data_IF_948195894576
#
_entry.id   IF_948195894576
#
_cell.length_a   1.000
_cell.length_b   1.000
_cell.length_c   1.000
_cell.angle_alpha   90.00
_cell.angle_beta   90.00
_cell.angle_gamma   90.00
#
_symmetry.space_group_name_H-M   'P 1'
#
loop_
_entity.id
_entity.type
_entity.pdbx_description
1 polymer ?
#
# COMPACT_ATOMS: atom_id res chain seq x y z
N UNK A 1 41.00 31.90 53.98
CA UNK A 1 39.28 32.08 53.36
C UNK A 1 38.81 31.05 53.02
N UNK A 2 38.72 29.90 53.53
CA UNK A 2 37.03 29.52 53.76
C UNK A 2 35.80 29.58 52.31
N UNK A 3 36.07 28.22 51.96
CA UNK A 3 34.50 27.80 51.70
C UNK A 3 34.59 26.37 51.92
N UNK A 4 33.47 25.83 52.73
CA UNK A 4 32.45 24.93 52.77
C UNK A 4 32.12 24.53 51.78
N UNK A 5 31.61 23.21 51.61
CA UNK A 5 30.92 22.40 50.91
C UNK A 5 29.93 21.67 52.05
N UNK A 6 28.49 21.70 52.19
CA UNK A 6 27.92 21.16 52.83
C UNK A 6 27.42 19.89 52.01
N UNK A 7 27.60 18.85 52.67
CA UNK A 7 27.10 17.28 51.98
C UNK A 7 26.18 17.02 53.33
N UNK A 8 24.83 16.61 52.40
CA UNK A 8 23.65 16.07 53.26
C UNK A 8 23.71 14.77 53.40
N UNK A 9 23.95 14.28 54.48
CA UNK A 9 23.52 12.74 54.39
C UNK A 9 21.87 12.80 55.16
N UNK A 10 21.27 11.64 54.71
CA UNK A 10 20.24 11.18 55.61
C UNK A 10 20.45 9.70 55.80
N UNK A 11 20.30 9.61 56.98
CA UNK A 11 20.37 8.25 57.89
C UNK A 11 19.07 7.67 57.61
N UNK A 12 19.30 6.36 57.65
CA UNK A 12 18.01 5.61 57.93
C UNK A 12 17.64 5.45 59.09
N UNK A 13 16.98 4.86 60.01
CA UNK A 13 16.59 4.94 60.93
C UNK A 13 15.45 3.60 61.57
N UNK A 14 15.77 2.61 61.82
CA UNK A 14 14.81 1.29 61.42
C UNK A 14 14.48 0.93 62.96
N UNK A 15 12.63 1.00 62.51
CA UNK A 15 12.25 0.09 63.70
C UNK A 15 11.84 -0.79 63.39
N UNK A 16 12.03 -1.98 64.00
CA UNK A 16 11.37 -3.45 63.32
C UNK A 16 10.34 -3.43 65.02
N UNK A 17 9.07 -3.78 64.21
CA UNK A 17 8.23 -4.34 65.13
C UNK A 17 7.36 -5.64 64.03
N UNK A 18 7.60 -6.91 65.44
CA UNK A 18 6.85 -8.08 64.74
C UNK A 18 5.90 -8.25 65.60
N UNK A 19 5.08 -8.84 64.07
CA UNK A 19 3.92 -9.88 64.03
C UNK A 19 2.90 -9.44 63.43
N UNK A 20 2.53 -10.61 62.94
CA UNK A 20 1.27 -11.42 61.96
C UNK A 20 1.01 -11.32 60.03
N UNK A 21 1.43 -13.05 60.06
CA UNK A 21 1.48 -13.49 58.84
C UNK A 21 -0.16 -12.49 57.76
N UNK A 22 0.15 -12.05 56.56
CA UNK A 22 -0.76 -12.28 55.71
C UNK A 22 -0.38 -12.49 54.43
N UNK A 23 0.47 -13.13 53.79
CA UNK A 23 1.51 -13.19 52.41
C UNK A 23 0.29 -12.75 51.18
N UNK A 24 0.78 -11.11 50.85
CA UNK A 24 0.69 -10.60 49.88
C UNK A 24 1.76 -11.55 48.84
N UNK A 25 0.88 -11.94 47.82
CA UNK A 25 2.73 -12.15 46.81
C UNK A 25 2.22 -11.11 45.99
N UNK A 26 3.20 -10.04 46.24
CA UNK A 26 3.43 -9.18 44.82
C UNK A 26 3.51 -10.22 43.60
N UNK A 27 2.71 -10.29 42.66
CA UNK A 27 3.29 -10.59 41.71
C UNK A 27 3.74 -9.29 41.04
N UNK A 28 4.91 -9.23 40.49
CA UNK A 28 5.93 -8.27 39.96
C UNK A 28 5.00 -8.92 38.49
N UNK A 29 3.95 -8.33 38.33
CA UNK A 29 3.74 -8.55 36.93
C UNK A 29 5.04 -7.74 35.78
N UNK A 30 5.32 -8.99 35.09
CA UNK A 30 5.90 -8.68 33.88
C UNK A 30 5.63 -7.07 33.12
N UNK A 31 6.12 -6.63 32.42
CA UNK A 31 5.73 -5.76 31.24
C UNK A 31 5.51 -6.59 30.24
N UNK A 32 3.95 -7.47 30.31
CA UNK A 32 4.00 -7.96 29.52
C UNK A 32 4.23 -7.27 28.00
N UNK A 33 4.87 -7.83 27.19
CA UNK A 33 4.87 -7.34 25.58
C UNK A 33 3.99 -6.77 24.84
N UNK A 34 3.90 -5.61 24.97
CA UNK A 34 3.38 -4.89 23.79
C UNK A 34 3.23 -5.41 22.72
N UNK A 35 1.80 -6.52 22.87
CA UNK A 35 2.08 -7.00 21.46
C UNK A 35 1.66 -5.63 21.00
N UNK A 36 2.49 -5.58 19.28
CA UNK A 36 2.38 -4.38 18.92
C UNK A 36 0.76 -4.79 18.37
N UNK A 37 0.19 -3.52 18.26
CA UNK A 37 -1.17 -3.90 17.35
C UNK A 37 -1.28 -3.13 16.59
N UNK A 38 -1.14 -4.26 15.27
CA UNK A 38 -1.00 -3.21 14.07
C UNK A 38 -2.51 -3.85 13.49
N UNK A 39 -3.19 -1.90 13.35
CA UNK A 39 -3.87 -1.41 12.69
C UNK A 39 -4.24 -1.32 11.63
N UNK A 40 -5.50 -2.31 10.88
CA UNK A 40 -5.75 -1.79 9.86
C UNK A 40 -6.70 -1.85 9.41
N UNK A 41 -7.52 -1.69 8.21
CA UNK A 41 -9.26 -0.67 8.00
C UNK A 41 -9.81 -1.35 7.24
N UNK A 42 -11.16 -1.20 7.77
CA UNK A 42 -12.54 -1.94 6.94
C UNK A 42 -13.22 -2.62 7.85
N UNK A 43 -14.63 -2.49 6.89
CA UNK A 43 -15.60 -3.12 7.03
C UNK A 43 -15.88 -4.40 5.64
N UNK A 44 -16.26 -5.36 5.97
CA UNK A 44 -17.34 -6.11 4.51
C UNK A 44 -17.93 -5.59 4.10
N UNK A 45 -18.68 -4.23 4.26
CA UNK A 45 -19.71 -3.79 3.26
C UNK A 45 -19.08 -2.49 3.02
N UNK A 46 -19.16 -2.03 1.80
CA UNK A 46 -19.18 -0.80 1.16
C UNK A 46 -19.89 0.19 1.75
N UNK A 47 -18.84 1.64 1.58
CA UNK A 47 -19.31 2.72 2.29
C UNK A 47 -17.70 3.76 2.05
N UNK A 48 -18.14 5.13 2.79
CA UNK A 48 -17.26 6.37 2.69
C UNK A 48 -17.29 6.00 4.23
N UNK A 49 -16.56 5.68 4.66
CA UNK A 49 -16.81 6.13 6.56
C UNK A 49 -15.27 6.26 7.08
N UNK A 50 -15.28 7.54 7.48
CA UNK A 50 -13.62 7.98 8.17
C UNK A 50 -13.76 7.29 9.78
N UNK A 51 -12.57 7.11 9.94
CA UNK A 51 -12.18 6.05 11.57
C UNK A 51 -11.46 5.24 12.02
N UNK A 52 -11.18 4.01 12.69
CA UNK A 52 -10.17 3.58 13.44
C UNK A 52 -10.93 1.66 12.87
N UNK A 53 -10.38 1.13 12.61
CA UNK A 53 -10.75 -0.55 12.67
C UNK A 53 -11.75 -0.88 11.38
N UNK A 54 -12.80 -1.96 12.21
CA UNK A 54 -13.80 -2.14 11.67
C UNK A 54 -15.12 -0.75 11.54
N UNK A 55 -14.86 -0.03 12.13
CA UNK A 55 -15.46 1.38 12.02
C UNK A 55 -14.94 1.94 10.45
N UNK A 56 -14.34 1.80 9.83
CA UNK A 56 -14.21 2.38 8.38
C UNK A 56 -15.09 1.54 7.59
N UNK A 57 -15.16 2.45 6.20
CA UNK A 57 -15.81 1.61 5.26
C UNK A 57 -15.20 2.01 4.07
N UNK A 58 -14.51 1.13 3.19
CA UNK A 58 -14.38 1.49 1.56
C UNK A 58 -15.15 0.86 0.64
N UNK A 59 -14.85 0.99 -0.73
CA UNK A 59 -15.78 0.60 -1.17
C UNK A 59 -15.07 0.29 -2.66
N UNK A 60 -14.40 -0.71 -2.80
CA UNK A 60 -13.74 -1.97 -3.84
C UNK A 60 -12.07 -0.22 -3.45
N UNK A 61 -11.70 -0.77 -2.63
CA UNK A 61 -9.90 -0.07 -2.74
C UNK A 61 -9.21 -1.33 -3.41
N UNK A 62 -8.34 0.27 -4.25
CA UNK A 62 -7.54 -0.66 -5.35
C UNK A 62 -5.93 -0.34 -4.83
N UNK A 63 -5.39 0.82 -5.52
CA UNK A 63 -4.22 1.61 -5.19
C UNK A 63 -3.56 1.13 -4.07
N UNK A 64 -2.55 1.02 -3.37
CA UNK A 64 -1.84 1.51 -2.27
C UNK A 64 -0.29 1.44 -2.20
N UNK A 65 -0.20 2.87 -1.53
CA UNK A 65 1.37 3.17 -0.89
C UNK A 65 1.72 3.19 0.09
N UNK A 66 2.91 3.03 0.35
CA UNK A 66 3.43 3.79 1.53
C UNK A 66 4.12 4.78 1.93
N UNK A 67 4.05 6.01 2.09
CA UNK A 67 4.96 7.59 2.38
C UNK A 67 5.92 6.67 3.53
N UNK A 68 6.93 7.72 3.03
CA UNK A 68 8.40 7.67 4.26
C UNK A 68 8.26 8.16 5.83
N UNK A 69 6.89 8.05 5.87
CA UNK A 69 6.69 8.57 7.47
C UNK A 69 5.68 7.18 7.75
N UNK A 70 5.16 6.37 6.98
CA UNK A 70 4.47 5.18 7.14
C UNK A 70 3.37 5.17 7.10
N UNK A 71 2.69 6.73 6.68
CA UNK A 71 1.31 6.63 6.45
C UNK A 71 0.88 5.70 4.79
N UNK A 72 -0.48 5.30 4.85
CA UNK A 72 -0.89 4.46 3.69
C UNK A 72 -1.85 5.61 3.07
N UNK A 73 -1.56 5.40 1.80
CA UNK A 73 -2.81 5.54 0.98
C UNK A 73 -3.21 5.31 0.12
N UNK A 74 -4.79 5.19 -0.01
CA UNK A 74 -5.57 4.35 -0.82
C UNK A 74 -6.16 5.06 -1.87
N UNK A 75 -6.14 4.50 -3.23
CA UNK A 75 -7.58 4.66 -4.11
C UNK A 75 -8.93 3.89 -3.72
N UNK A 76 -9.56 4.50 -2.78
CA UNK A 76 -11.04 4.00 -2.65
C UNK A 76 -11.66 4.11 -4.00
N UNK A 77 -11.60 3.32 -5.19
CA UNK A 77 -12.24 3.75 -6.72
C UNK A 77 -13.59 3.49 -6.46
N UNK A 78 -13.95 3.10 -6.27
CA UNK A 78 -15.69 2.99 -5.87
C UNK A 78 -16.68 4.24 -5.15
N UNK A 79 -15.71 5.09 -4.34
CA UNK A 79 -15.92 6.12 -3.71
C UNK A 79 -15.48 7.15 -4.41
N UNK A 80 -14.67 7.35 -5.83
CA UNK A 80 -14.07 8.10 -6.40
C UNK A 80 -13.16 9.21 -5.41
N UNK A 81 -12.36 8.44 -4.51
CA UNK A 81 -11.84 9.45 -3.15
C UNK A 81 -9.94 8.90 -3.23
N UNK A 82 -9.47 9.53 -2.56
CA UNK A 82 -8.32 8.76 -2.01
C UNK A 82 -8.29 9.29 -0.57
N UNK A 83 -7.67 7.95 0.15
CA UNK A 83 -8.17 7.52 1.57
C UNK A 83 -6.47 7.45 2.10
N UNK A 84 -6.28 8.17 3.22
CA UNK A 84 -5.28 8.27 4.17
C UNK A 84 -5.19 7.31 5.59
N UNK A 85 -4.51 6.43 5.63
CA UNK A 85 -4.37 5.76 6.89
C UNK A 85 -2.54 6.15 7.77
N UNK A 86 -3.25 7.15 8.99
CA UNK A 86 -1.63 7.28 9.41
C UNK A 86 -1.18 6.54 10.59
N UNK A 87 -0.48 6.94 10.52
CA UNK A 87 0.42 5.41 11.93
C UNK A 87 -0.68 4.76 12.89
N UNK A 88 -1.06 5.86 13.28
CA UNK A 88 -2.27 5.22 14.75
C UNK A 88 -3.01 4.60 13.85
N UNK A 89 -3.87 4.53 13.16
CA UNK A 89 -4.60 3.19 12.11
C UNK A 89 -5.80 4.57 11.87
N UNK A 90 -5.65 5.75 12.14
CA UNK A 90 -6.70 6.45 11.89
C UNK A 90 -7.27 7.13 9.92
N UNK A 91 -8.24 6.31 9.85
CA UNK A 91 -8.31 6.94 8.27
C UNK A 91 -9.11 7.99 7.90
N UNK A 92 -8.59 9.03 7.15
CA UNK A 92 -9.85 9.65 6.76
C UNK A 92 -9.52 9.75 5.39
N UNK A 93 -10.27 10.95 4.42
CA UNK A 93 -10.30 11.19 3.24
C UNK A 93 -9.51 12.04 3.09
N UNK A 94 -8.38 12.06 2.04
CA UNK A 94 -7.31 12.93 2.04
C UNK A 94 -7.44 13.63 0.71
N UNK A 95 -8.41 13.25 -0.55
CA UNK A 95 -8.28 13.79 -1.12
C UNK A 95 -9.86 13.41 -2.29
N UNK A 96 -10.39 14.49 -2.81
CA UNK A 96 -11.75 13.89 -3.63
C UNK A 96 -13.35 14.16 -3.15
N UNK A 97 -14.24 14.59 -3.62
CA UNK A 97 -15.84 14.69 -2.98
C UNK A 97 -16.23 13.40 -3.13
N UNK A 98 -16.49 12.75 -2.11
CA UNK A 98 -16.99 10.96 -2.15
C UNK A 98 -18.29 11.37 -3.07
N UNK A 99 -18.09 10.18 -3.91
CA UNK A 99 -19.29 9.61 -4.57
C UNK A 99 -18.97 10.82 -5.81
N UNK A 100 -18.52 11.41 -5.82
CA UNK A 100 -18.78 12.37 -7.10
C UNK A 100 -17.01 11.98 -8.06
N UNK A 101 -17.83 11.76 -9.24
CA UNK A 101 -17.19 12.00 -10.01
C UNK A 101 -16.93 13.02 -11.35
N UNK A 102 -15.35 13.12 -11.89
CA UNK A 102 -14.95 14.70 -11.93
C UNK A 102 -13.01 14.73 -12.13
N UNK A 103 -12.83 16.13 -12.69
CA UNK A 103 -11.47 16.19 -12.76
C UNK A 103 -10.91 17.45 -12.58
N UNK A 104 -11.80 17.82 -11.20
CA UNK A 104 -11.81 19.40 -10.77
C UNK A 104 -10.29 19.25 -9.80
N UNK A 105 -9.45 20.13 -10.39
CA UNK A 105 -7.79 20.46 -9.77
C UNK A 105 -8.24 21.64 -8.15
N UNK A 106 -8.81 20.89 -7.04
CA UNK A 106 -8.59 21.78 -5.95
C UNK A 106 -8.02 21.49 -4.90
N UNK A 107 -7.90 22.03 -3.45
CA UNK A 107 -7.42 21.66 -2.47
C UNK A 107 -8.13 20.55 -1.68
N UNK A 108 -7.58 19.33 -1.67
CA UNK A 108 -7.83 18.43 -0.62
C UNK A 108 -9.45 17.68 -0.93
N UNK A 109 -10.36 17.57 -0.18
CA UNK A 109 -12.02 17.62 -0.35
C UNK A 109 -12.95 17.98 -1.26
N UNK A 110 -12.24 19.27 -1.76
CA UNK A 110 -13.09 20.17 -3.06
C UNK A 110 -12.18 19.37 -4.27
N UNK A 111 -11.52 18.81 -4.73
CA UNK A 111 -11.26 18.11 -5.79
C UNK A 111 -12.02 16.72 -6.90
N UNK A 112 -11.98 16.37 -7.45
CA UNK A 112 -12.42 15.16 -7.55
C UNK A 112 -11.52 14.56 -8.66
N UNK A 113 -12.28 12.87 -8.68
CA UNK A 113 -11.60 12.27 -9.19
C UNK A 113 -12.86 11.23 -10.28
N UNK A 114 -12.36 10.34 -10.87
CA UNK A 114 -13.40 9.51 -11.42
C UNK A 114 -12.36 8.18 -12.06
N UNK A 115 -12.88 7.30 -10.86
CA UNK A 115 -12.00 6.13 -11.04
C UNK A 115 -10.87 5.76 -10.76
N UNK A 116 -10.12 6.14 -9.30
CA UNK A 116 -9.00 6.57 -9.18
C UNK A 116 -7.82 5.01 -8.24
N UNK A 117 -7.35 4.73 -9.38
CA UNK A 117 -6.75 2.99 -9.83
C UNK A 117 -5.74 3.06 -8.39
N UNK A 118 -4.58 3.86 -9.36
CA UNK A 118 -3.03 3.37 -8.96
C UNK A 118 -2.43 4.52 -8.21
N UNK A 119 -2.09 4.36 -7.10
CA UNK A 119 -1.25 5.46 -6.15
C UNK A 119 0.10 5.39 -6.07
N UNK A 120 0.89 6.44 -6.07
CA UNK A 120 2.73 6.58 -5.89
C UNK A 120 3.18 7.68 -4.95
N UNK A 121 3.82 7.36 -3.66
CA UNK A 121 4.39 8.63 -2.89
C UNK A 121 5.87 9.00 -3.74
N UNK A 122 6.24 10.23 -3.63
CA UNK A 122 7.45 10.44 -4.03
C UNK A 122 8.10 10.62 -2.24
N UNK A 123 9.83 10.70 -2.37
CA UNK A 123 10.43 10.93 -1.35
C UNK A 123 10.28 12.61 -0.70
N UNK A 124 9.51 13.41 -0.80
CA UNK A 124 8.69 14.35 -0.71
C UNK A 124 7.29 14.82 -0.40
N UNK A 125 6.66 12.90 -0.39
CA UNK A 125 5.76 13.11 0.17
C UNK A 125 4.25 13.40 -0.93
N UNK A 126 4.70 13.79 -1.98
CA UNK A 126 3.45 14.09 -2.83
C UNK A 126 3.03 12.60 -3.65
N UNK A 127 1.71 12.85 -3.74
CA UNK A 127 1.06 11.29 -4.04
C UNK A 127 0.57 11.43 -5.72
N UNK A 128 1.07 10.98 -6.24
CA UNK A 128 0.78 10.37 -7.61
C UNK A 128 -0.59 9.99 -8.06
N UNK A 129 -1.84 9.42 -8.69
CA UNK A 129 -2.47 8.91 -8.75
C UNK A 129 -2.64 8.80 -10.16
N UNK A 130 -3.03 7.58 -10.51
CA UNK A 130 -3.48 7.19 -12.14
C UNK A 130 -5.29 7.45 -11.98
N UNK A 131 -5.82 8.69 -12.25
CA UNK A 131 -7.06 8.86 -12.64
C UNK A 131 -7.60 8.52 -13.44
N UNK A 132 -7.97 6.77 -13.91
CA UNK A 132 -8.20 6.04 -15.14
C UNK A 132 -9.66 6.27 -15.73
N UNK A 133 -10.58 7.04 -15.28
CA UNK A 133 -11.66 7.17 -15.91
C UNK A 133 -11.66 8.72 -16.49
N UNK A 134 -10.74 9.56 -15.99
CA UNK A 134 -10.15 10.76 -16.70
C UNK A 134 -9.54 10.78 -17.76
N UNK A 135 -8.23 9.84 -17.46
CA UNK A 135 -7.38 9.15 -18.64
C UNK A 135 -6.10 10.35 -18.24
N UNK A 136 -5.52 10.67 -17.07
CA UNK A 136 -4.96 11.56 -16.39
C UNK A 136 -4.17 10.94 -15.38
N UNK A 137 -2.23 11.63 -15.30
CA UNK A 137 -2.18 11.54 -13.77
C UNK A 137 -2.49 12.93 -13.02
N UNK A 138 -2.62 12.65 -12.04
CA UNK A 138 -3.01 13.45 -11.01
C UNK A 138 -1.79 13.72 -10.26
N UNK A 139 -1.70 14.90 -9.60
CA UNK A 139 -0.86 15.05 -8.20
C UNK A 139 -1.29 15.60 -6.80
N UNK A 140 -0.93 15.15 -5.76
CA UNK A 140 -1.82 15.80 -4.46
C UNK A 140 -0.20 16.39 -4.11
N UNK A 141 -0.03 17.66 -3.69
CA UNK A 141 1.16 18.26 -3.43
C UNK A 141 1.21 17.87 -1.38
N UNK A 142 2.02 17.21 -1.40
CA UNK A 142 2.58 16.97 0.17
C UNK A 142 1.98 18.03 0.83
N UNK A 143 2.44 19.00 0.72
CA UNK A 143 2.12 20.37 1.87
C UNK A 143 1.08 21.19 1.02
N UNK A 144 0.48 21.43 0.55
CA UNK A 144 -0.57 21.71 -0.03
C UNK A 144 -2.08 21.67 0.03
N UNK A 145 -1.92 20.14 -0.38
CA UNK A 145 -3.32 18.75 -0.22
C UNK A 145 -3.71 19.22 -1.97
N UNK A 146 -2.77 20.68 -2.64
CA UNK A 146 -3.54 20.86 -4.04
C UNK A 146 -3.30 19.40 -5.18
N UNK A 147 -4.55 19.33 -5.22
CA UNK A 147 -4.81 18.15 -6.71
C UNK A 147 -4.50 19.15 -8.04
N UNK A 148 -3.65 18.77 -8.82
CA UNK A 148 -3.07 19.39 -9.92
C UNK A 148 -3.29 17.96 -10.90
N UNK A 149 -3.32 18.30 -12.34
CA UNK A 149 -3.44 17.48 -13.34
C UNK A 149 -1.55 17.61 -13.81
N UNK A 150 -1.04 16.07 -13.13
CA UNK A 150 0.59 16.28 -13.59
C UNK A 150 0.72 15.89 -14.95
N UNK A 151 0.05 15.47 -15.56
CA UNK A 151 0.15 14.48 -17.18
C UNK A 151 -0.99 14.56 -17.67
N UNK A 152 -1.41 14.72 -18.86
CA UNK A 152 -2.71 13.99 -19.83
C UNK A 152 -3.77 14.96 -20.40
N UNK A 153 -4.00 15.30 -21.19
CA UNK A 153 -5.31 16.05 -21.71
C UNK A 153 -6.29 15.64 -21.39
N UNK A 154 -6.59 14.76 -20.95
CA UNK A 154 -8.29 14.20 -20.60
C UNK A 154 -8.59 13.06 -22.04
N UNK A 155 -8.13 13.47 -22.70
CA UNK A 155 -8.84 12.81 -23.82
C UNK A 155 -7.90 11.39 -24.23
N UNK A 156 -8.45 10.45 -24.72
CA UNK A 156 -7.84 9.17 -25.18
C UNK A 156 -7.32 9.55 -26.05
N UNK A 157 -5.84 8.71 -26.03
CA UNK A 157 -4.71 8.26 -26.67
C UNK A 157 -3.69 8.26 -26.32
N UNK A 158 -2.23 8.09 -27.22
CA UNK A 158 -1.12 7.21 -26.80
C UNK A 158 -0.16 8.50 -26.92
N UNK A 159 -0.34 9.87 -27.36
CA UNK A 159 0.37 10.94 -27.93
C UNK A 159 1.38 11.29 -26.60
N UNK A 160 2.38 11.66 -26.76
CA UNK A 160 4.12 12.13 -26.37
C UNK A 160 4.34 13.74 -26.55
N UNK A 161 3.33 14.68 -27.22
CA UNK A 161 3.59 15.86 -27.85
C UNK A 161 3.24 16.34 -26.18
N UNK A 162 3.32 17.59 -26.13
CA UNK A 162 3.49 18.04 -25.07
C UNK A 162 1.95 18.52 -24.57
N UNK A 163 1.63 19.47 -25.55
CA UNK A 163 0.32 20.16 -25.91
C UNK A 163 -1.06 19.03 -25.62
N UNK A 164 -1.07 17.51 -26.00
CA UNK A 164 -1.79 16.94 -26.64
C UNK A 164 -1.19 15.21 -25.89
N UNK A 165 -0.55 15.33 -24.74
CA UNK A 165 -0.43 14.31 -24.11
C UNK A 165 -1.39 13.77 -23.86
N UNK A 166 -1.34 12.47 -24.31
CA UNK A 166 -2.66 11.53 -23.85
C UNK A 166 -2.77 10.10 -23.87
N UNK A 167 -3.34 9.75 -22.22
CA UNK A 167 -3.49 8.23 -21.93
C UNK A 167 -4.95 7.66 -22.57
N UNK A 168 -5.01 6.33 -22.01
CA UNK A 168 -5.80 5.22 -22.41
C UNK A 168 -6.13 4.40 -21.11
N UNK A 169 -6.69 4.94 -20.20
CA UNK A 169 -7.14 4.07 -19.03
C UNK A 169 -5.81 4.03 -18.00
N UNK A 170 -5.21 4.48 -17.87
CA UNK A 170 -3.69 4.69 -17.19
C UNK A 170 -4.10 4.01 -15.64
N UNK A 171 -3.71 2.92 -15.51
CA UNK A 171 -3.72 2.17 -13.86
C UNK A 171 -2.75 2.59 -12.99
N UNK A 172 -1.70 1.43 -13.22
CA UNK A 172 -0.50 1.66 -11.95
C UNK A 172 0.37 2.93 -12.43
N UNK A 173 0.69 3.30 -11.02
CA UNK A 173 1.70 4.50 -11.50
C UNK A 173 2.62 3.85 -10.18
N UNK A 174 4.25 4.50 -10.71
CA UNK A 174 5.31 4.00 -9.99
C UNK A 174 6.32 5.04 -9.89
N UNK A 175 6.94 5.42 -8.77
CA UNK A 175 7.79 6.88 -8.98
C UNK A 175 9.29 6.29 -8.59
N UNK A 176 10.13 6.78 -9.34
CA UNK A 176 11.77 6.81 -8.90
C UNK A 176 12.31 7.96 -8.07
N UNK A 177 13.71 7.15 -7.30
CA UNK A 177 14.22 8.22 -6.21
C UNK A 177 14.57 9.76 -7.22
N UNK A 178 14.57 9.79 -8.65
CA UNK A 178 14.77 11.25 -8.97
C UNK A 178 13.51 11.89 -9.14
N UNK A 179 12.00 11.06 -9.18
CA UNK A 179 10.86 12.25 -9.15
C UNK A 179 10.17 11.47 -10.63
N UNK A 180 10.43 10.61 -11.11
CA UNK A 180 10.13 10.28 -12.69
C UNK A 180 9.12 9.36 -12.02
N UNK A 181 7.76 9.86 -12.82
CA UNK A 181 6.84 8.63 -12.36
C UNK A 181 6.60 7.77 -13.58
N UNK A 182 6.44 6.67 -13.57
CA UNK A 182 5.62 5.18 -14.67
C UNK A 182 4.54 5.41 -14.57
N UNK A 183 4.18 4.68 -15.78
CA UNK A 183 2.41 4.37 -15.94
C UNK A 183 2.41 3.72 -16.35
N UNK A 184 1.79 2.78 -16.33
CA UNK A 184 0.94 1.48 -17.09
C UNK A 184 -0.08 2.34 -17.85
N UNK A 185 -0.33 2.17 -19.03
CA UNK A 185 -0.93 3.30 -19.80
C UNK A 185 -2.18 1.97 -20.56
N UNK A 186 -2.62 1.41 -19.89
CA UNK A 186 -3.42 -0.14 -19.80
C UNK A 186 -3.94 -0.08 -20.92
N UNK A 187 -4.69 0.40 -21.68
CA UNK A 187 -5.48 -0.02 -22.77
C UNK A 187 -4.71 0.55 -24.11
N UNK A 188 -3.37 0.75 -23.78
CA UNK A 188 -2.69 1.22 -24.73
C UNK A 188 -1.78 0.27 -25.16
N UNK A 189 -1.38 -0.40 -24.20
CA UNK A 189 -0.62 -1.96 -24.09
C UNK A 189 0.99 -1.03 -24.18
N UNK A 190 1.09 -0.10 -23.31
CA UNK A 190 2.12 1.01 -23.18
C UNK A 190 3.20 1.43 -21.98
N UNK A 191 4.38 1.06 -21.72
CA UNK A 191 5.08 1.54 -20.52
C UNK A 191 5.17 3.45 -20.74
N UNK A 192 4.82 4.12 -19.91
CA UNK A 192 4.88 5.84 -20.22
C UNK A 192 6.03 6.01 -19.19
N UNK A 193 6.91 7.05 -18.99
CA UNK A 193 7.70 7.71 -18.25
C UNK A 193 7.26 9.22 -18.59
N UNK A 194 7.01 10.24 -17.35
CA UNK A 194 6.81 11.11 -17.09
C UNK A 194 8.02 11.62 -16.41
N UNK A 195 8.56 12.90 -16.25
CA UNK A 195 9.62 13.08 -16.11
C UNK A 195 8.76 14.00 -14.70
N UNK A 196 9.65 15.01 -13.81
CA UNK A 196 9.35 16.05 -12.83
C UNK A 196 8.88 17.05 -13.74
N UNK A 197 9.78 17.59 -14.84
CA UNK A 197 8.80 18.64 -15.73
C UNK A 197 7.69 18.18 -16.16
N UNK A 198 7.02 17.08 -16.33
CA UNK A 198 5.76 16.77 -16.80
C UNK A 198 5.89 16.48 -18.22
N UNK A 199 7.42 16.03 -19.13
CA UNK A 199 7.39 15.34 -19.87
C UNK A 199 7.21 13.95 -20.18
N UNK A 200 6.21 13.63 -21.13
CA UNK A 200 5.84 11.99 -21.36
C UNK A 200 6.75 11.70 -22.45
N UNK A 201 7.06 10.51 -22.16
CA UNK A 201 7.92 9.51 -22.86
C UNK A 201 6.63 8.13 -23.21
N UNK A 202 7.16 7.15 -24.19
CA UNK A 202 7.08 5.62 -24.03
C UNK A 202 8.69 5.25 -23.93
N UNK A 203 8.15 4.38 -23.04
CA UNK A 203 9.45 3.69 -22.28
C UNK A 203 9.92 2.09 -23.37
N UNK A 204 8.48 1.84 -23.10
CA UNK A 204 8.30 0.19 -23.91
C UNK A 204 7.04 0.22 -24.05
N UNK A 205 6.98 -1.07 -25.39
CA UNK A 205 5.58 -1.80 -25.67
C UNK A 205 5.41 -0.74 -27.60
N UNK A 206 4.66 -1.26 -27.79
CA UNK A 206 4.39 -1.17 -29.62
C UNK A 206 3.22 -0.73 -29.39
N UNK A 207 2.26 -0.72 -28.43
CA UNK A 207 1.02 -0.87 -28.45
C UNK A 207 0.00 -2.16 -28.91
N UNK A 208 0.98 -3.13 -29.53
CA UNK A 208 -0.13 -3.99 -30.35
C UNK A 208 -0.18 -5.15 -28.51
N UNK A 209 -1.22 -5.50 -28.30
CA UNK A 209 -1.14 -7.15 -27.39
C UNK A 209 -0.18 -7.96 -28.11
N UNK A 210 0.25 -8.31 -26.60
CA UNK A 210 1.48 -9.27 -27.19
C UNK A 210 2.36 -9.56 -26.01
N UNK A 211 3.19 -10.70 -25.68
CA UNK A 211 4.07 -11.54 -24.53
C UNK A 211 5.66 -11.07 -25.04
N UNK A 212 5.90 -10.39 -26.43
CA UNK A 212 7.12 -10.45 -26.92
C UNK A 212 8.17 -9.73 -25.53
N UNK A 213 9.37 -9.93 -26.05
CA UNK A 213 10.26 -9.68 -25.09
C UNK A 213 10.86 -8.49 -26.39
N UNK A 214 11.82 -7.61 -25.89
CA UNK A 214 12.30 -6.69 -26.91
C UNK A 214 13.24 -5.18 -26.53
N UNK A 215 13.37 -4.71 -27.34
CA UNK A 215 13.90 -3.10 -26.79
C UNK A 215 12.77 -2.04 -27.15
N UNK A 216 12.69 -1.46 -26.46
CA UNK A 216 11.13 0.01 -26.75
C UNK A 216 10.32 -0.65 -27.40
N UNK A 217 10.01 -0.35 -28.85
CA UNK A 217 8.84 -0.60 -29.54
C UNK A 217 8.57 -1.93 -29.92
N UNK A 218 9.73 -3.03 -29.97
CA UNK A 218 10.09 -4.28 -30.35
C UNK A 218 9.03 -5.35 -29.38
N UNK A 219 9.36 -4.39 -28.10
CA UNK A 219 8.49 -5.52 -27.14
C UNK A 219 6.82 -5.09 -27.13
N UNK A 220 5.93 -6.09 -26.91
CA UNK A 220 4.66 -6.20 -26.54
C UNK A 220 4.17 -6.34 -24.83
N UNK A 221 3.01 -5.86 -25.27
CA UNK A 221 2.48 -6.09 -23.70
C UNK A 221 0.64 -6.61 -23.64
N UNK A 222 0.10 -7.03 -22.63
CA UNK A 222 -1.44 -6.99 -22.86
C UNK A 222 -2.00 -6.43 -21.62
N UNK A 223 -2.58 -5.46 -21.53
CA UNK A 223 -3.26 -4.83 -20.57
C UNK A 223 -2.70 -4.82 -19.35
N UNK A 224 -0.94 -4.09 -19.17
CA UNK A 224 -0.46 -3.66 -18.38
C UNK A 224 -0.60 -2.77 -17.50
N UNK A 225 -0.81 -3.56 -16.23
CA UNK A 225 -1.69 -3.04 -15.02
C UNK A 225 -1.02 -2.24 -13.61
N UNK A 226 0.11 -2.66 -12.99
CA UNK A 226 0.82 -1.99 -12.35
C UNK A 226 2.06 -2.57 -12.40
N UNK A 227 2.68 -0.96 -11.45
CA UNK A 227 4.16 -1.29 -11.78
C UNK A 227 5.34 -0.56 -10.30
N UNK A 228 5.82 -1.52 -10.14
CA UNK A 228 7.06 -0.99 -9.23
C UNK A 228 8.45 -1.22 -9.51
N UNK A 229 8.90 0.27 -9.51
CA UNK A 229 10.49 0.70 -9.51
C UNK A 229 11.54 0.32 -8.58
N UNK A 230 12.86 0.04 -8.99
CA UNK A 230 14.18 -0.16 -8.01
C UNK A 230 14.67 0.92 -7.96
N UNK A 231 15.88 0.76 -7.24
CA UNK A 231 16.94 1.86 -6.76
C UNK A 231 17.61 1.87 -8.13
N UNK A 232 17.63 1.35 -9.16
CA UNK A 232 18.11 0.96 -10.21
C UNK A 232 17.92 1.64 -11.45
N UNK A 233 16.27 1.70 -11.49
CA UNK A 233 15.56 2.31 -12.22
C UNK A 233 15.14 1.76 -13.06
N UNK A 234 15.09 -0.07 -12.95
CA UNK A 234 14.28 -1.57 -13.38
C UNK A 234 12.79 -1.03 -13.08
N UNK A 235 12.21 -1.11 -13.76
CA UNK A 235 10.60 -1.30 -13.89
C UNK A 235 9.76 -2.74 -13.97
N UNK A 236 9.52 -3.32 -12.69
CA UNK A 236 8.66 -4.31 -12.84
C UNK A 236 7.15 -4.32 -13.39
N UNK A 237 6.18 -5.16 -13.94
CA UNK A 237 5.15 -4.42 -14.87
C UNK A 237 4.88 -5.77 -14.46
N UNK A 238 3.20 -5.80 -13.81
CA UNK A 238 2.09 -6.89 -13.80
C UNK A 238 1.45 -6.63 -15.28
N UNK A 239 1.76 -7.34 -16.34
CA UNK A 239 1.47 -7.76 -17.66
C UNK A 239 0.23 -8.76 -17.32
N UNK A 240 -0.62 -8.29 -16.88
CA UNK A 240 -2.20 -8.97 -16.41
C UNK A 240 -2.95 -9.73 -17.41
N UNK A 241 -2.96 -9.37 -19.00
CA UNK A 241 -3.56 -9.58 -19.81
C UNK A 241 -2.72 -11.13 -20.43
N UNK A 242 -1.69 -11.18 -20.14
CA UNK A 242 -0.57 -11.84 -20.00
C UNK A 242 -0.07 -13.19 -18.85
N UNK A 243 -0.85 -12.90 -17.72
CA UNK A 243 -0.25 -13.81 -16.73
C UNK A 243 1.10 -13.68 -16.26
N UNK A 244 1.71 -12.62 -16.70
CA UNK A 244 3.55 -12.23 -16.68
C UNK A 244 4.17 -11.39 -15.86
N UNK A 245 5.14 -11.16 -15.26
CA UNK A 245 5.37 -10.28 -14.89
C UNK A 245 6.75 -10.16 -15.48
N UNK A 246 7.08 -8.85 -16.32
CA UNK A 246 7.64 -8.18 -16.50
C UNK A 246 8.90 -7.43 -16.31
N UNK A 247 9.70 -7.24 -16.59
CA UNK A 247 11.31 -6.32 -16.21
C UNK A 247 11.63 -5.41 -17.39
N UNK A 248 11.50 -4.29 -17.36
CA UNK A 248 11.60 -2.69 -18.08
C UNK A 248 13.08 -2.42 -17.84
N UNK A 249 14.32 -2.29 -18.94
CA UNK A 249 15.50 -1.17 -18.01
C UNK A 249 15.48 0.09 -18.61
N UNK A 250 15.73 0.83 -17.28
CA UNK A 250 16.50 2.51 -18.30
C UNK A 250 16.03 2.78 -19.37
N UNK A 251 16.79 1.90 -20.17
CA UNK A 251 17.27 1.55 -21.92
C UNK A 251 15.73 1.27 -22.54
N UNK A 252 14.72 0.99 -22.01
CA UNK A 252 13.37 -0.01 -22.64
C UNK A 252 13.77 -0.86 -22.48
N UNK A 253 14.69 -2.01 -22.53
CA UNK A 253 15.01 -3.46 -22.59
C UNK A 253 13.77 -4.28 -21.95
N UNK A 254 12.96 -4.77 -22.21
CA UNK A 254 11.78 -5.42 -21.72
C UNK A 254 12.69 -7.66 -21.60
N UNK A 255 11.72 -7.41 -20.64
CA UNK A 255 12.17 -9.17 -20.15
C UNK A 255 10.77 -9.63 -19.59
N UNK A 256 10.96 -11.13 -20.20
CA UNK A 256 10.09 -11.83 -18.54
C UNK A 256 10.33 -12.07 -17.63
N UNK A 257 10.24 -11.81 -16.65
CA UNK A 257 11.45 -11.97 -15.29
C UNK A 257 10.61 -12.97 -14.49
N UNK A 258 9.35 -13.00 -14.83
CA UNK A 258 8.45 -14.36 -13.98
C UNK A 258 6.99 -14.50 -14.48
N UNK A 259 6.61 -16.03 -14.15
CA UNK A 259 5.17 -16.06 -15.07
C UNK A 259 5.76 -17.63 -16.04
N UNK A 260 4.34 -18.06 -16.42
CA UNK A 260 4.81 -19.13 -17.60
C UNK A 260 4.01 -18.87 -18.61
N UNK A 261 3.20 -17.61 -18.51
CA UNK A 261 1.69 -16.99 -19.32
C UNK A 261 0.92 -17.86 -19.50
N UNK A 262 0.75 -18.99 -18.68
CA UNK A 262 -0.94 -19.42 -18.81
C UNK A 262 -1.50 -19.56 -17.18
N UNK A 263 -2.74 -19.29 -17.33
CA UNK A 263 -3.31 -18.87 -15.77
C UNK A 263 -2.65 -20.04 -14.92
N UNK A 264 -2.60 -20.13 -13.61
CA UNK A 264 -1.64 -21.11 -12.39
C UNK A 264 -1.39 -20.41 -11.34
N UNK A 265 -1.18 -21.44 -10.61
CA UNK A 265 -0.82 -21.13 -9.28
C UNK A 265 0.78 -21.81 -8.51
N UNK A 266 1.31 -22.37 -10.13
CA UNK A 266 2.38 -23.22 -9.25
C UNK A 266 3.91 -21.85 -8.84
N UNK A 267 4.83 -22.25 -7.74
CA UNK A 267 5.64 -21.79 -7.63
C UNK A 267 6.61 -22.36 -7.89
N UNK A 268 8.11 -21.32 -8.49
CA UNK A 268 9.13 -21.98 -9.34
C UNK A 268 9.81 -20.61 -9.61
N UNK A 269 11.25 -21.11 -10.47
CA UNK A 269 12.14 -20.20 -11.16
C UNK A 269 11.69 -19.30 -12.37
N UNK A 270 11.00 -18.22 -11.97
CA UNK A 270 11.33 -17.47 -13.17
C UNK A 270 9.61 -17.96 -14.23
N UNK A 271 10.22 -18.42 -15.21
CA UNK A 271 8.46 -18.87 -16.30
C UNK A 271 8.54 -20.06 -15.88
N UNK A 272 8.73 -21.21 -14.64
CA UNK A 272 8.50 -22.10 -14.16
C UNK A 272 7.15 -21.91 -13.14
N UNK A 273 6.99 -21.01 -13.13
CA UNK A 273 6.10 -20.54 -11.92
C UNK A 273 5.03 -19.89 -13.04
N UNK A 274 3.46 -19.69 -12.21
CA UNK A 274 2.42 -19.50 -12.95
C UNK A 274 1.80 -18.48 -12.01
N UNK A 275 0.67 -17.41 -12.38
CA UNK A 275 0.07 -16.55 -11.76
C UNK A 275 -1.22 -16.70 -12.51
N UNK A 276 -1.97 -16.14 -12.03
CA UNK A 276 -3.68 -15.99 -12.44
C UNK A 276 -4.39 -14.53 -12.39
N UNK A 277 -4.14 -13.51 -13.60
CA UNK A 277 -4.76 -12.30 -13.16
C UNK A 277 -3.81 -11.89 -12.50
N UNK A 278 -2.92 -11.76 -12.22
CA UNK A 278 -2.33 -10.70 -11.41
C UNK A 278 -2.70 -9.37 -10.81
N UNK A 279 -2.67 -8.99 -10.39
CA UNK A 279 -3.02 -6.92 -9.83
C UNK A 279 -2.06 -6.39 -9.80
N UNK A 280 -1.42 -6.20 -8.60
CA UNK A 280 -0.36 -5.21 -7.54
C UNK A 280 0.78 -5.76 -7.57
N UNK A 281 1.37 -4.98 -7.97
CA UNK A 281 3.08 -5.41 -7.64
C UNK A 281 3.86 -3.77 -6.47
N UNK A 282 4.34 -4.65 -5.53
CA UNK A 282 5.25 -4.09 -4.87
C UNK A 282 6.88 -4.37 -4.77
N UNK A 283 7.69 -3.41 -4.35
CA UNK A 283 8.96 -3.89 -4.09
C UNK A 283 9.52 -3.82 -2.93
N UNK A 284 10.25 -4.34 -2.13
CA UNK A 284 11.53 -4.00 -0.39
C UNK A 284 12.60 -3.41 -1.05
N UNK A 285 13.34 -3.17 0.07
CA UNK A 285 14.30 -2.19 0.16
C UNK A 285 15.73 -3.25 -0.53
N UNK A 286 15.14 -4.97 -0.17
CA UNK A 286 15.95 -5.86 -0.78
C UNK A 286 15.45 -6.05 -2.13
N UNK A 287 15.09 -5.61 -3.01
CA UNK A 287 14.52 -6.04 -3.98
C UNK A 287 13.71 -7.72 -4.74
N UNK A 288 13.56 -8.11 -3.04
CA UNK A 288 11.80 -8.62 -3.39
C UNK A 288 10.44 -7.92 -3.94
N UNK A 289 10.32 -8.57 -4.73
CA UNK A 289 8.83 -7.97 -5.47
C UNK A 289 7.58 -9.33 -4.58
N UNK A 290 6.80 -8.46 -4.38
CA UNK A 290 5.53 -8.96 -3.83
C UNK A 290 4.22 -8.82 -4.44
N UNK A 291 3.23 -9.90 -4.92
CA UNK A 291 2.45 -9.41 -5.99
C UNK A 291 1.28 -9.77 -5.54
N UNK A 292 0.29 -9.36 -5.52
CA UNK A 292 -1.30 -9.65 -5.58
C UNK A 292 -1.45 -10.83 -6.88
N UNK A 293 -1.75 -12.02 -6.96
CA UNK A 293 -2.08 -13.28 -7.77
C UNK A 293 -3.75 -12.53 -7.35
N UNK A 294 -4.12 -12.29 -8.61
CA UNK A 294 -5.68 -12.14 -7.16
C UNK A 294 -6.76 -12.92 -8.04
N UNK A 295 -6.22 -13.54 -9.53
CA UNK A 295 -7.34 -14.47 -9.67
C UNK A 295 -7.23 -16.20 -8.75
N UNK A 296 -6.23 -16.12 -7.92
CA UNK A 296 -5.55 -17.24 -7.16
C UNK A 296 -6.01 -16.65 -5.75
N UNK A 297 -6.13 -16.03 -5.62
CA UNK A 297 -6.75 -15.30 -3.67
C UNK A 297 -4.99 -15.48 -3.05
N UNK A 298 -4.36 -15.03 -3.51
CA UNK A 298 -2.69 -15.26 -2.71
C UNK A 298 -1.77 -13.77 -2.82
N UNK A 299 -0.93 -14.16 -2.33
CA UNK A 299 0.40 -13.29 -2.25
C UNK A 299 1.47 -13.53 -2.61
N UNK A 300 1.98 -13.83 -3.61
CA UNK A 300 3.19 -13.94 -4.15
C UNK A 300 4.13 -13.29 -3.83
N UNK A 301 5.35 -13.69 -3.25
CA UNK A 301 6.84 -13.57 -3.25
C UNK A 301 7.91 -13.82 -4.40
N UNK A 302 8.48 -12.70 -5.22
CA UNK A 302 9.45 -12.94 -6.22
C UNK A 302 10.81 -12.68 -5.69
N UNK A 303 12.13 -13.37 -5.62
CA UNK A 303 13.18 -13.03 -4.98
C UNK A 303 13.98 -12.04 -6.66
N UNK A 304 15.00 -11.19 -5.87
CA UNK A 304 15.52 -10.62 -7.16
C UNK A 304 16.25 -11.47 -8.38
N UNK A 305 16.61 -13.24 -7.45
CA UNK A 305 17.03 -13.93 -9.06
C UNK A 305 15.61 -14.80 -9.35
N UNK A 306 14.39 -14.16 -9.61
CA UNK A 306 13.16 -15.14 -10.29
C UNK A 306 12.27 -16.18 -9.06
N UNK A 307 13.13 -16.26 -7.91
CA UNK A 307 12.27 -17.49 -7.32
C UNK A 307 11.08 -16.76 -6.85
N UNK A 308 9.77 -17.46 -7.34
CA UNK A 308 8.45 -17.17 -7.20
C UNK A 308 8.07 -18.28 -6.05
N UNK A 309 7.80 -17.73 -4.77
CA UNK A 309 7.00 -18.45 -3.64
C UNK A 309 5.15 -17.81 -3.49
N UNK A 310 4.49 -18.73 -2.54
CA UNK A 310 2.94 -18.29 -2.38
C UNK A 310 3.70 -17.91 -0.74
N UNK A 311 3.76 -16.75 -0.03
CA UNK A 311 3.64 -16.11 0.85
C UNK A 311 2.48 -16.69 2.07
N UNK A 312 1.48 -16.02 1.22
CA UNK A 312 -0.08 -16.14 1.81
C UNK A 312 -1.17 -16.76 1.18
N UNK A 313 -2.20 -16.62 1.58
CA UNK A 313 -3.68 -17.19 0.97
C UNK A 313 -3.88 -18.45 0.61
N UNK A 314 -5.01 -19.31 1.13
CA UNK A 314 -5.38 -20.16 0.99
C UNK A 314 -5.47 -20.70 -0.32
N UNK A 315 -5.96 -20.01 -1.37
CA UNK A 315 -6.39 -19.58 -2.55
C UNK A 315 -8.09 -19.89 -3.05
N UNK A 316 -8.41 -20.03 -2.20
CA UNK A 316 -10.11 -19.77 -1.77
C UNK A 316 -10.80 -18.55 -1.21
N UNK A 317 -11.74 -17.62 -2.05
CA UNK A 317 -12.34 -16.59 -1.56
C UNK A 317 -12.76 -16.31 -0.02
N UNK A 318 -12.32 -15.68 0.78
CA UNK A 318 -12.73 -15.24 1.99
C UNK A 318 -11.62 -13.78 2.43
N UNK A 319 -12.31 -13.91 4.10
CA UNK A 319 -11.83 -12.81 4.47
C UNK A 319 -11.01 -13.08 5.52
N UNK A 320 -10.44 -14.26 5.93
CA UNK A 320 -10.18 -15.00 7.21
C UNK A 320 -8.26 -14.71 7.74
N UNK A 321 -8.07 -14.07 8.83
CA UNK A 321 -7.09 -13.69 9.15
C UNK A 321 -6.69 -14.87 9.44
N UNK A 322 -5.08 -15.02 9.59
CA UNK A 322 -4.01 -16.54 9.84
C UNK A 322 -2.80 -16.38 9.16
N UNK A 323 -2.53 -17.55 9.15
CA UNK A 323 -0.74 -17.40 8.87
C UNK A 323 -0.84 -18.73 7.59
N UNK A 324 -0.02 -17.77 6.64
CA UNK A 324 0.24 -18.19 5.23
C UNK A 324 -1.11 -19.21 4.56
N UNK A 325 -1.55 -20.52 4.01
CA UNK A 325 -3.01 -20.70 4.12
C UNK A 325 -3.88 -20.68 4.92
N UNK A 326 -4.07 -20.24 5.84
CA UNK A 326 -5.04 -20.00 7.34
C UNK A 326 -5.98 -18.86 6.95
N UNK A 327 -5.00 -18.05 6.36
CA UNK A 327 -5.58 -16.45 5.71
C UNK A 327 -6.16 -16.82 4.61
N UNK A 328 -7.00 -15.95 4.21
CA UNK A 328 -7.67 -15.89 2.88
C UNK A 328 -7.83 -14.63 2.46
N UNK A 329 -8.51 -13.79 0.86
CA UNK A 329 -8.29 -12.97 0.46
C UNK A 329 -9.74 -13.33 -0.85
N UNK A 330 -10.09 -12.06 -1.00
CA UNK A 330 -10.79 -12.20 -2.05
C UNK A 330 -10.82 -11.04 -2.68
N UNK A 331 -9.99 -11.30 -3.96
CA UNK A 331 -9.83 -10.40 -5.56
C UNK A 331 -8.86 -9.18 -4.82
N UNK A 332 -7.23 -9.87 -3.85
CA UNK A 332 -6.65 -9.06 -3.40
C UNK A 332 -5.99 -8.48 -4.78
N UNK A 333 -5.72 -6.65 -5.02
CA UNK A 333 -5.98 -6.30 -5.45
C UNK A 333 -4.11 -5.29 -5.29
N UNK A 334 -3.76 -3.90 -4.92
CA UNK A 334 -3.03 -3.15 -4.64
C UNK A 334 -2.41 -3.58 -3.53
N UNK A 335 -0.99 -3.57 -3.86
CA UNK A 335 0.07 -4.06 -2.38
C UNK A 335 0.95 -3.20 -2.43
N UNK A 336 1.36 -2.90 -1.00
CA UNK A 336 2.79 -1.89 -0.76
C UNK A 336 3.52 -2.48 0.27
N UNK A 337 4.35 -2.29 0.58
CA UNK A 337 5.56 -2.72 1.44
C UNK A 337 6.07 -1.21 2.29
N UNK A 338 5.98 -1.87 3.35
CA UNK A 338 6.53 -0.62 4.43
C UNK A 338 8.41 -0.37 4.59
N UNK A 339 9.36 0.33 4.89
CA UNK A 339 9.93 0.30 5.72
C UNK A 339 10.88 -0.92 6.43
N UNK A 340 9.91 -1.45 7.34
CA UNK A 340 9.68 -2.57 8.19
C UNK A 340 9.64 -4.02 7.57
N UNK A 341 9.01 -3.96 6.14
CA UNK A 341 8.83 -5.31 5.44
C UNK A 341 7.49 -5.86 5.73
N UNK A 342 6.62 -4.80 6.17
CA UNK A 342 5.45 -5.14 6.73
C UNK A 342 4.62 -4.80 5.16
N UNK A 343 3.75 -5.69 4.81
CA UNK A 343 2.88 -5.66 3.60
C UNK A 343 1.51 -5.53 3.60
N UNK A 344 1.09 -4.87 3.17
CA UNK A 344 -0.70 -3.90 3.14
C UNK A 344 -1.22 -4.51 1.51
N UNK A 345 -1.97 -4.74 1.82
CA UNK A 345 -2.82 -5.78 0.64
C UNK A 345 -4.61 -5.14 0.90
N UNK A 346 -4.87 -4.32 -0.40
CA UNK A 346 -6.04 -3.72 -0.36
C UNK A 346 -6.69 -5.04 -1.45
N UNK A 347 -7.58 -5.89 0.14
CA UNK A 347 -8.55 -6.77 -0.47
C UNK A 347 -9.80 -6.71 -0.97
N UNK A 348 -10.12 -6.27 -2.37
CA UNK A 348 -10.86 -5.67 -2.98
C UNK A 348 -12.42 -5.82 -2.85
N UNK A 349 -12.96 -6.93 -2.89
CA UNK A 349 -14.35 -7.31 -2.76
C UNK A 349 -14.64 -7.99 -1.56
N UNK A 350 -13.42 -7.53 -0.53
CA UNK A 350 -14.06 -7.62 0.89
C UNK A 350 -14.16 -6.35 1.56
N UNK A 351 -13.65 -5.50 1.06
CA UNK A 351 -13.32 -4.27 1.08
C UNK A 351 -12.59 -3.81 2.53
N UNK A 352 -11.87 -4.34 2.26
CA UNK A 352 -10.96 -4.33 3.72
C UNK A 352 -9.42 -3.87 3.15
N UNK A 353 -8.65 -3.61 3.90
CA UNK A 353 -7.38 -3.18 4.03
C UNK A 353 -6.72 -4.07 4.78
N UNK A 354 -5.66 -5.03 4.56
CA UNK A 354 -5.14 -6.16 5.17
C UNK A 354 -3.54 -6.17 5.53
N UNK A 355 -3.16 -6.36 6.71
CA UNK A 355 -1.29 -6.25 6.36
C UNK A 355 -1.29 -7.57 6.61
N UNK A 356 0.19 -8.06 6.32
CA UNK A 356 1.08 -9.45 6.62
C UNK A 356 2.08 -8.33 7.17
N UNK A 357 2.50 -9.13 8.43
CA UNK A 357 3.86 -9.09 8.72
C UNK A 357 4.83 -9.99 8.87
N UNK A 358 6.46 -9.66 8.38
CA UNK A 358 7.43 -10.51 7.98
C UNK A 358 7.24 -12.07 8.66
N UNK A 359 6.45 -12.60 9.67
CA UNK A 359 6.20 -13.88 9.35
C UNK A 359 5.06 -14.25 9.04
N UNK A 360 4.41 -13.56 8.29
CA UNK A 360 3.23 -14.31 7.71
C UNK A 360 2.21 -14.16 8.10
N UNK A 361 1.91 -13.18 9.24
CA UNK A 361 0.72 -13.33 9.75
C UNK A 361 -0.30 -12.42 9.12
N UNK A 362 -1.58 -12.60 8.40
CA UNK A 362 -2.08 -11.68 8.71
C UNK A 362 -3.47 -11.16 9.49
N UNK A 363 -3.48 -10.28 8.93
CA UNK A 363 -4.38 -9.93 10.11
C UNK A 363 -5.56 -8.04 9.85
N UNK A 364 -6.98 -8.86 10.47
CA UNK A 364 -7.79 -7.55 9.60
C UNK A 364 -8.12 -6.88 11.02
N UNK A 365 -8.00 -5.88 11.21
CA UNK A 365 -7.39 -5.24 12.60
C UNK A 365 -9.28 -4.76 12.68
N UNK A 366 -9.80 -5.32 14.36
CA UNK A 366 -11.07 -5.14 15.11
C UNK A 366 -10.43 -4.75 16.64
N UNK A 367 -10.10 -3.26 16.82
CA UNK A 367 -10.09 -2.38 18.16
C UNK A 367 -8.90 -2.10 18.75
N UNK A 368 -8.49 -1.32 18.59
CA UNK A 368 -7.42 -0.73 19.83
C UNK A 368 -8.40 -0.66 20.90
N UNK A 369 -7.82 -1.44 21.87
CA UNK A 369 -8.00 -1.60 23.31
C UNK A 369 -7.62 -0.21 24.20
N UNK A 370 -8.69 0.66 23.91
CA UNK A 370 -7.87 1.53 24.90
C UNK A 370 -8.50 1.30 26.13
N UNK A 371 -7.77 0.44 27.15
CA UNK A 371 -7.83 0.26 28.65
C UNK A 371 -8.45 2.20 28.94
N UNK A 372 -9.49 1.80 29.07
CA UNK A 372 -10.11 2.96 29.88
C UNK A 372 -9.49 3.53 31.43
N UNK A 373 -9.00 4.81 31.25
CA UNK A 373 -8.42 5.04 32.57
C UNK A 373 -9.31 4.91 33.93
N UNK A 374 -8.75 4.03 34.84
CA UNK A 374 -9.48 3.42 36.16
C UNK A 374 -10.11 4.85 36.70
N UNK A 375 -12.11 4.62 36.56
CA UNK A 375 -12.77 5.64 37.67
C UNK A 375 -12.18 5.14 39.13
N UNK A 376 -10.98 6.30 39.60
CA UNK A 376 -11.17 6.21 41.08
C UNK A 376 -12.45 6.14 41.41
N UNK A 377 -12.80 5.43 42.21
CA UNK A 377 -14.27 5.33 42.69
C UNK A 377 -13.80 5.95 43.78
N UNK A 378 -13.93 7.26 44.42
CA UNK A 378 -13.72 7.69 45.51
C UNK A 378 -15.13 7.66 46.56
N UNK A 379 -14.99 6.40 47.25
CA UNK A 379 -15.70 6.39 48.78
C UNK A 379 -15.34 6.88 49.54
N UNK A 380 -16.85 7.93 49.69
CA UNK A 380 -16.80 8.96 51.19
C UNK A 380 -17.08 8.29 51.90
N UNK A 381 -16.25 7.44 53.00
CA UNK A 381 -16.73 7.02 53.92
C UNK A 381 -17.34 8.28 54.90
N UNK A 382 -18.64 8.07 55.23
CA UNK A 382 -19.20 9.00 56.38
C UNK A 382 -19.01 8.53 57.73
N UNK A 383 -18.42 9.07 58.34
CA UNK A 383 -17.81 8.80 59.85
C UNK A 383 -18.94 9.49 60.58
N UNK A 384 -20.13 8.54 61.01
CA UNK A 384 -20.76 9.21 62.22
C UNK A 384 -19.60 9.00 63.64
#
# INVERSE_FOLDING_TARGET
MIRSSLKLLVAFLCIAFVSGMYGCKHELLSPSSVKDSTVVAGSDTAGLVNGIGKSVKFNHPFGLTVDANGNLYIADLGNNVIRKMDTTGLVSTFAGVGGAKGNLNAVDSLSTFNKPFGVAADAAGNIYVADAGNNQIRMIGATTGMVSTFAGTGVVGASNVADSVSFNSPLGVAVDGSGNVYVADYENNLIRKVTPAGVVSTLAGSGAKGADDGLDTAATFNLPEALAVDATGNVYVVDNGNDLIRKVTPSGQVTTFAGSGQPGRNDGMGTAASFNSPFGIAIDANGNLYVADSGNNQIRKITPGGAVTTIVGSGSRGANDGTGNAASFNTPSGIAVDKSGNIYVADENNNLIRKITQAGAVTTISKVHINSPLKAVIRSKKIR
#
